data_IF_115526657289
#
_entry.id   IF_115526657289
#
_cell.length_a   1.000
_cell.length_b   1.000
_cell.length_c   1.000
_cell.angle_alpha   90.00
_cell.angle_beta   90.00
_cell.angle_gamma   90.00
#
_symmetry.space_group_name_H-M   'P 1'
#
loop_
_entity.id
_entity.type
_entity.pdbx_description
1 polymer ?
#
# COMPACT_ATOMS: atom_id res chain seq x y z
N UNK A 1 2.18 50.31 70.93
CA UNK A 1 1.19 50.94 70.23
C UNK A 1 0.51 50.09 69.21
N UNK A 2 -0.95 49.79 69.58
CA UNK A 2 -2.14 50.41 69.78
C UNK A 2 -2.86 50.60 67.98
N UNK A 3 -3.64 50.03 67.42
CA UNK A 3 -4.90 49.46 67.56
C UNK A 3 -5.72 50.49 67.32
N UNK A 4 -6.25 50.12 66.20
CA UNK A 4 -7.80 50.60 65.59
C UNK A 4 -8.34 49.83 64.59
N UNK A 5 -9.97 49.57 64.70
CA UNK A 5 -10.80 49.35 63.59
C UNK A 5 -11.83 50.27 63.83
N UNK A 6 -13.15 50.55 63.64
CA UNK A 6 -14.14 49.55 62.59
C UNK A 6 -14.53 49.99 61.28
N UNK A 7 -15.39 49.64 60.01
CA UNK A 7 -16.38 49.54 60.29
C UNK A 7 -17.66 50.06 59.52
N UNK A 8 -18.89 50.42 59.44
CA UNK A 8 -19.60 48.76 59.91
C UNK A 8 -20.56 48.76 58.11
N UNK A 9 -21.63 48.76 57.74
CA UNK A 9 -22.17 48.23 56.89
C UNK A 9 -23.78 48.83 56.08
N UNK A 10 -23.93 48.20 54.87
CA UNK A 10 -25.38 47.64 53.78
C UNK A 10 -26.12 49.17 53.38
N UNK A 11 -26.62 49.10 52.12
CA UNK A 11 -27.91 49.22 52.21
C UNK A 11 -28.23 49.15 50.67
N UNK A 12 -29.85 48.77 50.64
CA UNK A 12 -30.45 48.28 48.96
C UNK A 12 -30.67 49.13 48.03
N UNK A 13 -31.40 49.55 46.79
CA UNK A 13 -32.26 48.27 46.40
C UNK A 13 -32.57 47.76 44.91
N UNK A 14 -33.52 47.25 44.14
CA UNK A 14 -33.94 46.37 43.17
C UNK A 14 -34.11 47.22 42.05
N UNK A 15 -34.05 46.53 40.49
CA UNK A 15 -34.90 46.31 39.82
C UNK A 15 -34.97 45.27 38.77
N UNK A 16 -35.52 45.36 37.89
CA UNK A 16 -35.81 44.06 37.01
C UNK A 16 -35.54 44.70 35.02
N UNK A 17 -36.16 43.29 33.83
CA UNK A 17 -35.56 43.66 32.90
C UNK A 17 -37.26 44.01 32.35
N UNK A 18 -36.69 43.74 31.03
CA UNK A 18 -35.69 43.65 29.40
C UNK A 18 -35.33 44.86 28.57
N UNK A 19 -35.34 44.50 27.49
CA UNK A 19 -35.20 44.03 26.08
C UNK A 19 -34.37 43.85 25.04
N UNK A 20 -34.37 43.17 24.07
CA UNK A 20 -33.45 42.66 22.92
C UNK A 20 -34.35 43.89 21.93
N UNK A 21 -33.93 43.83 20.24
CA UNK A 21 -32.95 42.83 19.66
C UNK A 21 -31.99 44.26 18.57
N UNK A 22 -31.32 43.38 17.55
CA UNK A 22 -30.91 43.69 16.03
C UNK A 22 -29.31 43.86 15.88
N UNK A 23 -28.68 42.75 15.60
CA UNK A 23 -28.38 42.09 13.97
C UNK A 23 -28.28 42.98 12.43
N UNK A 24 -27.17 42.46 11.83
CA UNK A 24 -26.67 42.52 10.87
C UNK A 24 -25.48 41.98 10.73
N UNK A 25 -24.37 41.39 9.71
CA UNK A 25 -25.49 40.35 8.73
C UNK A 25 -23.99 40.14 8.21
N UNK A 26 -24.23 38.01 8.25
CA UNK A 26 -24.84 37.55 7.19
C UNK A 26 -24.02 37.67 5.33
N UNK A 27 -23.44 36.97 5.30
CA UNK A 27 -23.42 36.42 3.62
C UNK A 27 -22.27 34.82 3.66
N UNK A 28 -22.91 33.79 2.80
CA UNK A 28 -24.13 33.29 2.68
C UNK A 28 -23.66 31.51 2.05
N UNK A 29 -24.17 31.24 1.83
CA UNK A 29 -24.48 29.73 1.69
C UNK A 29 -24.08 28.66 0.37
N UNK A 30 -23.85 27.24 0.06
CA UNK A 30 -23.83 26.61 -1.00
C UNK A 30 -22.55 27.10 -2.31
N UNK A 31 -21.17 26.11 -2.34
CA UNK A 31 -21.19 25.31 -3.47
C UNK A 31 -20.50 23.71 -2.93
N UNK A 32 -21.42 22.69 -2.99
CA UNK A 32 -21.08 21.47 -3.38
C UNK A 32 -19.78 20.74 -4.04
N UNK A 33 -19.37 19.74 -4.54
CA UNK A 33 -20.23 18.73 -4.05
C UNK A 33 -18.97 17.11 -2.86
N UNK A 34 -19.79 16.04 -3.17
CA UNK A 34 -19.03 15.01 -2.81
C UNK A 34 -17.90 14.20 -2.59
N UNK A 35 -17.72 13.50 -1.48
CA UNK A 35 -18.49 12.16 -1.15
C UNK A 35 -18.46 11.27 -0.18
N UNK A 36 -19.77 10.77 0.18
CA UNK A 36 -20.10 9.95 0.87
C UNK A 36 -21.38 9.36 0.89
N UNK A 37 -21.50 7.91 0.25
CA UNK A 37 -22.92 7.63 -0.44
C UNK A 37 -23.01 6.38 0.40
N UNK A 38 -22.93 6.16 1.47
CA UNK A 38 -23.99 5.09 2.43
C UNK A 38 -24.68 5.23 3.97
N UNK A 39 -25.49 5.68 4.75
CA UNK A 39 -25.65 6.36 5.95
C UNK A 39 -26.03 5.12 6.95
N UNK A 40 -25.68 4.98 7.74
CA UNK A 40 -25.81 4.25 9.83
C UNK A 40 -25.16 5.16 10.35
N UNK A 41 -23.40 4.83 10.13
CA UNK A 41 -22.91 4.93 11.57
C UNK A 41 -23.33 6.42 11.70
N UNK A 42 -23.73 7.44 11.18
CA UNK A 42 -23.41 8.88 11.82
C UNK A 42 -23.79 9.44 13.13
N UNK A 43 -24.76 8.13 13.56
CA UNK A 43 -25.28 8.68 15.34
C UNK A 43 -24.35 8.19 16.42
N UNK A 44 -23.22 7.16 16.20
CA UNK A 44 -22.29 6.92 17.20
C UNK A 44 -21.24 7.76 17.64
N UNK A 45 -20.77 8.63 16.48
CA UNK A 45 -19.84 9.68 16.75
C UNK A 45 -19.82 10.70 18.07
N UNK A 46 -21.26 11.51 17.72
CA UNK A 46 -21.74 12.02 18.54
C UNK A 46 -21.74 11.83 20.04
N UNK A 47 -22.71 10.80 20.18
CA UNK A 47 -22.59 9.59 21.96
C UNK A 47 -21.04 9.65 21.92
N UNK A 48 -20.13 9.17 21.22
CA UNK A 48 -18.92 8.31 21.89
C UNK A 48 -17.83 9.78 22.54
N UNK A 49 -18.49 10.63 22.80
CA UNK A 49 -17.40 11.87 22.56
C UNK A 49 -17.82 12.53 24.51
N UNK A 50 -18.99 12.33 24.83
CA UNK A 50 -19.14 13.06 26.14
C UNK A 50 -18.89 11.64 26.95
N UNK A 51 -18.81 10.62 27.12
CA UNK A 51 -18.64 9.80 27.97
C UNK A 51 -16.91 9.97 28.54
N UNK A 52 -16.02 9.75 28.15
CA UNK A 52 -14.55 9.95 28.20
C UNK A 52 -14.72 11.67 28.91
N UNK A 53 -15.47 12.68 28.25
CA UNK A 53 -15.07 14.28 28.88
C UNK A 53 -15.50 14.09 30.26
N UNK A 54 -16.49 13.68 30.28
CA UNK A 54 -17.04 13.57 31.74
C UNK A 54 -16.53 12.57 32.37
N UNK A 55 -16.18 11.88 32.27
CA UNK A 55 -15.14 10.74 33.50
C UNK A 55 -13.80 11.33 33.60
N UNK A 56 -13.24 12.11 32.71
CA UNK A 56 -11.94 13.43 32.36
C UNK A 56 -12.32 14.20 33.44
N UNK A 57 -13.52 15.17 33.41
CA UNK A 57 -13.98 16.21 33.87
C UNK A 57 -14.15 15.41 35.80
N UNK A 58 -14.28 14.66 36.07
CA UNK A 58 -14.82 13.84 37.69
C UNK A 58 -12.80 13.39 37.76
N UNK A 59 -12.11 12.89 36.57
CA UNK A 59 -10.65 12.40 37.13
C UNK A 59 -9.98 13.94 37.57
N UNK A 60 -9.97 14.99 36.42
CA UNK A 60 -9.75 16.56 36.91
C UNK A 60 -9.80 17.17 38.18
N UNK A 61 -10.80 16.92 39.24
CA UNK A 61 -11.55 17.13 40.17
C UNK A 61 -10.83 16.70 41.41
N UNK A 62 -10.26 15.49 41.17
CA UNK A 62 -9.54 14.56 42.28
C UNK A 62 -8.50 14.39 42.19
N UNK A 63 -7.65 15.08 41.01
CA UNK A 63 -6.14 15.19 40.65
C UNK A 63 -6.11 16.96 41.08
N UNK A 64 -6.96 17.70 41.03
CA UNK A 64 -7.27 18.83 41.00
C UNK A 64 -6.09 19.19 42.42
N UNK A 65 -5.84 18.90 43.39
CA UNK A 65 -5.37 19.34 45.18
C UNK A 65 -4.00 18.74 44.88
N UNK A 66 -3.87 18.05 44.06
CA UNK A 66 -1.94 17.39 43.60
C UNK A 66 -1.13 17.39 42.86
N UNK A 67 -1.77 18.28 41.78
CA UNK A 67 -1.01 18.35 40.40
C UNK A 67 -0.86 20.01 40.66
N UNK A 68 0.03 20.84 40.15
CA UNK A 68 0.37 21.78 40.13
C UNK A 68 -0.63 22.31 38.55
N UNK A 69 -1.49 23.81 38.58
CA UNK A 69 -2.30 24.52 37.32
C UNK A 69 -1.16 24.55 36.46
N UNK A 70 0.13 24.89 36.42
CA UNK A 70 0.83 25.17 35.12
C UNK A 70 1.05 23.47 34.89
N UNK A 71 1.22 22.71 35.16
CA UNK A 71 1.81 21.21 34.49
C UNK A 71 0.25 20.56 34.22
N UNK A 72 -0.99 21.02 34.70
CA UNK A 72 -2.18 20.40 34.26
C UNK A 72 -2.35 21.10 33.34
N UNK A 73 -1.92 22.41 32.77
CA UNK A 73 -2.57 23.30 31.52
C UNK A 73 -1.41 22.28 30.60
N UNK A 74 -0.30 23.14 30.40
CA UNK A 74 0.80 22.53 30.21
C UNK A 74 0.79 21.17 29.94
N UNK A 75 0.49 20.41 30.15
CA UNK A 75 0.76 19.08 30.06
C UNK A 75 -0.45 18.24 29.12
N UNK A 76 -1.81 19.46 29.46
CA UNK A 76 -2.78 18.82 28.82
C UNK A 76 -2.82 19.99 26.89
N UNK A 77 -1.70 20.98 26.48
CA UNK A 77 -1.61 21.36 25.66
C UNK A 77 -0.60 20.45 24.98
N UNK A 78 0.60 19.96 25.53
CA UNK A 78 1.50 18.93 25.07
C UNK A 78 0.45 17.59 24.31
N UNK A 79 -0.07 17.39 25.45
CA UNK A 79 -0.77 15.99 24.53
C UNK A 79 -1.96 16.44 23.97
N UNK A 80 -2.47 17.57 23.57
CA UNK A 80 -3.30 17.57 22.30
C UNK A 80 -2.53 18.00 20.81
N UNK A 81 -1.36 18.89 21.35
CA UNK A 81 -0.51 18.34 20.21
C UNK A 81 0.22 17.47 19.78
N UNK A 82 0.54 16.40 20.49
CA UNK A 82 1.12 15.39 20.31
C UNK A 82 0.27 14.09 19.80
N UNK A 83 -1.11 14.17 20.01
CA UNK A 83 -2.10 13.59 19.29
C UNK A 83 -2.67 14.30 17.91
N UNK A 84 -2.61 15.57 18.00
CA UNK A 84 -2.76 16.20 16.67
C UNK A 84 -1.72 15.57 15.81
N UNK A 85 -0.01 15.89 15.96
CA UNK A 85 1.06 15.46 15.15
C UNK A 85 0.44 13.94 15.06
N UNK A 86 0.46 12.85 15.83
CA UNK A 86 -0.10 11.51 15.63
C UNK A 86 -0.74 11.57 14.41
N UNK A 87 -2.34 12.10 14.58
CA UNK A 87 -3.16 12.02 13.57
C UNK A 87 -2.67 12.51 12.24
N UNK A 88 -2.47 13.77 12.50
CA UNK A 88 -1.46 14.04 11.14
C UNK A 88 -0.83 13.01 10.40
N UNK A 89 0.22 12.50 11.15
CA UNK A 89 1.32 11.74 10.56
C UNK A 89 0.24 10.70 10.06
N UNK A 90 -0.75 9.83 10.62
CA UNK A 90 -1.32 8.80 10.55
C UNK A 90 -2.00 9.13 8.92
N UNK A 91 -3.15 9.72 9.12
CA UNK A 91 -3.80 10.53 8.48
C UNK A 91 -3.19 10.47 6.79
N UNK A 92 -1.52 11.04 6.68
CA UNK A 92 -0.51 11.54 5.83
C UNK A 92 -0.18 9.86 5.20
N UNK A 93 -0.33 8.66 5.97
CA UNK A 93 0.51 7.30 5.76
C UNK A 93 -0.71 6.84 4.78
N UNK A 94 -2.19 6.80 5.69
CA UNK A 94 -2.90 5.96 5.11
C UNK A 94 -3.74 6.89 4.08
N UNK A 95 -3.25 8.11 3.48
CA UNK A 95 -3.91 8.55 2.03
C UNK A 95 -2.59 8.25 1.25
N UNK A 96 -1.54 8.07 1.34
CA UNK A 96 -0.26 7.70 0.65
C UNK A 96 -0.65 6.25 0.08
N UNK A 97 -0.83 5.50 1.26
CA UNK A 97 -1.27 4.02 1.21
C UNK A 97 -2.56 3.68 0.15
N UNK A 98 -3.61 4.38 0.61
CA UNK A 98 -5.08 4.34 -0.45
C UNK A 98 -4.98 4.47 -1.93
N UNK A 99 -4.20 5.78 -1.56
CA UNK A 99 -3.95 6.61 -3.06
C UNK A 99 -3.12 5.51 -3.94
N UNK A 100 -1.71 5.12 -3.50
CA UNK A 100 -0.83 3.62 -3.98
C UNK A 100 -1.30 2.68 -4.22
N UNK A 101 -3.11 2.01 -3.17
CA UNK A 101 -3.32 0.90 -3.44
C UNK A 101 -4.17 1.14 -5.49
N UNK A 102 -4.84 2.15 -5.24
CA UNK A 102 -5.90 2.26 -6.38
C UNK A 102 -4.72 2.70 -7.47
N UNK A 103 -3.62 3.09 -7.44
CA UNK A 103 -2.77 3.31 -8.94
C UNK A 103 -1.95 2.10 -9.19
N UNK A 104 -1.61 1.42 -8.24
CA UNK A 104 -0.82 0.07 -8.52
C UNK A 104 -2.15 -1.06 -8.83
N UNK A 105 -3.74 -1.01 -8.14
CA UNK A 105 -4.30 -1.75 -8.69
C UNK A 105 -4.95 -1.22 -10.31
N UNK A 106 -4.95 -0.55 -10.60
CA UNK A 106 -4.88 0.44 -11.88
C UNK A 106 -3.91 0.61 -12.79
N UNK A 107 -2.85 0.38 -12.89
CA UNK A 107 -1.74 -0.31 -13.40
C UNK A 107 -1.33 -1.13 -13.75
N UNK A 108 -1.72 -2.49 -13.16
CA UNK A 108 -1.72 -3.99 -13.19
C UNK A 108 -3.00 -4.45 -14.06
N UNK A 109 -4.57 -3.45 -13.92
CA UNK A 109 -5.24 -3.88 -14.21
C UNK A 109 -4.88 -3.73 -15.79
N UNK A 110 -4.43 -2.47 -16.68
CA UNK A 110 -4.36 -1.70 -17.23
C UNK A 110 -3.06 -2.55 -17.85
N UNK A 111 -2.10 -3.14 -17.37
CA UNK A 111 -0.87 -4.18 -18.21
C UNK A 111 -1.63 -5.19 -18.17
N UNK A 112 -2.95 -5.97 -17.47
CA UNK A 112 -3.37 -6.75 -17.87
C UNK A 112 -3.73 -7.20 -19.37
N UNK A 113 -4.13 -6.09 -19.65
CA UNK A 113 -4.79 -5.79 -21.46
C UNK A 113 -3.42 -5.93 -22.32
N UNK A 114 -1.88 -5.41 -21.98
CA UNK A 114 -0.96 -5.72 -22.88
C UNK A 114 -0.51 -6.41 -23.13
N UNK A 115 0.57 -7.16 -23.74
CA UNK A 115 1.12 -8.45 -23.75
C UNK A 115 2.01 -8.88 -22.50
N UNK A 116 2.31 -9.97 -21.74
CA UNK A 116 2.80 -10.25 -20.33
C UNK A 116 4.24 -9.13 -20.28
N UNK A 117 5.13 -9.34 -21.10
CA UNK A 117 6.08 -8.62 -21.37
C UNK A 117 6.25 -7.07 -21.12
N UNK A 118 4.97 -6.50 -20.80
CA UNK A 118 4.12 -4.96 -20.96
C UNK A 118 4.44 -4.73 -18.86
N UNK A 119 4.13 -6.38 -18.62
CA UNK A 119 3.79 -6.00 -17.00
C UNK A 119 5.09 -6.55 -16.36
N UNK A 120 6.32 -6.91 -16.99
CA UNK A 120 7.54 -6.93 -16.67
C UNK A 120 8.01 -5.89 -16.08
N UNK A 121 8.03 -4.51 -17.30
CA UNK A 121 8.61 -3.66 -17.26
C UNK A 121 8.17 -3.03 -15.65
N UNK A 122 6.81 -2.83 -15.10
CA UNK A 122 6.04 -2.42 -14.14
C UNK A 122 7.06 -2.63 -12.97
N UNK A 123 6.98 -4.11 -12.94
CA UNK A 123 7.24 -4.69 -11.60
C UNK A 123 9.10 -4.31 -12.13
N UNK A 124 9.70 -4.18 -12.65
CA UNK A 124 11.24 -4.10 -12.91
C UNK A 124 11.00 -2.75 -12.01
N UNK A 125 10.31 -1.55 -12.84
CA UNK A 125 10.26 -0.03 -12.12
C UNK A 125 9.74 -0.10 -10.88
N UNK A 126 9.20 -0.57 -10.00
CA UNK A 126 8.99 -1.19 -8.55
C UNK A 126 10.48 -1.54 -7.93
N UNK A 127 11.53 -2.80 -8.36
CA UNK A 127 12.44 -3.04 -7.87
C UNK A 127 13.41 -1.80 -8.04
N UNK A 128 13.52 -1.23 -9.25
CA UNK A 128 14.41 -0.15 -9.23
C UNK A 128 14.20 1.31 -8.69
N UNK A 129 13.29 1.46 -8.18
CA UNK A 129 12.81 2.46 -6.92
C UNK A 129 13.36 2.30 -5.54
N UNK A 130 13.22 0.56 -5.31
CA UNK A 130 13.80 0.19 -4.11
C UNK A 130 15.38 0.27 -4.23
N UNK A 131 15.87 -0.10 -5.57
CA UNK A 131 17.24 0.64 -5.91
C UNK A 131 17.66 1.47 -5.42
N UNK A 132 16.77 2.88 -5.66
CA UNK A 132 17.20 4.19 -5.98
C UNK A 132 17.07 4.90 -4.70
N UNK A 133 15.81 4.05 -3.53
CA UNK A 133 16.27 4.10 -2.08
C UNK A 133 16.82 3.61 -1.38
N UNK A 134 17.72 2.14 -1.59
CA UNK A 134 18.86 1.83 -0.70
C UNK A 134 19.96 2.80 -1.27
N UNK A 135 20.15 3.00 -2.48
CA UNK A 135 21.39 3.96 -2.53
C UNK A 135 21.08 5.78 -1.85
N UNK A 136 20.02 6.22 -1.95
CA UNK A 136 19.69 7.36 -1.34
C UNK A 136 20.12 6.92 0.03
N UNK A 137 19.66 6.30 1.12
CA UNK A 137 19.77 5.85 2.34
C UNK A 137 21.41 5.83 2.79
N UNK A 138 22.15 4.98 2.12
CA UNK A 138 23.29 5.10 1.78
C UNK A 138 24.09 6.23 1.71
N UNK A 139 23.33 7.57 0.73
CA UNK A 139 24.34 8.51 0.68
C UNK A 139 23.85 9.50 1.32
N UNK A 140 22.65 9.54 2.43
CA UNK A 140 22.94 10.50 3.52
C UNK A 140 23.47 10.26 4.51
N UNK A 141 23.80 8.46 4.88
CA UNK A 141 25.23 8.36 6.24
C UNK A 141 25.77 9.01 5.42
N UNK A 142 26.82 8.62 3.67
CA UNK A 142 27.92 8.84 3.63
C UNK A 142 27.88 10.44 3.24
N UNK A 143 26.95 11.31 3.12
CA UNK A 143 27.14 12.70 3.70
C UNK A 143 27.09 13.16 4.63
N UNK A 144 27.09 12.69 5.83
CA UNK A 144 26.40 13.41 7.24
C UNK A 144 25.71 14.51 7.31
N UNK A 145 24.92 14.49 6.58
CA UNK A 145 24.08 15.94 6.45
C UNK A 145 22.99 15.34 7.84
N UNK A 146 22.14 16.27 8.01
CA UNK A 146 20.84 16.17 9.06
C UNK A 146 19.92 15.38 8.40
N UNK A 147 19.74 14.81 9.17
CA UNK A 147 18.21 14.09 9.01
C UNK A 147 16.94 15.11 8.10
N UNK A 148 16.91 15.88 8.90
CA UNK A 148 16.07 16.59 7.88
C UNK A 148 16.24 17.40 6.57
N UNK A 149 17.37 17.53 6.45
CA UNK A 149 18.00 17.86 4.99
C UNK A 149 17.83 17.15 3.73
N UNK A 150 18.38 15.38 4.55
CA UNK A 150 18.20 14.49 3.99
C UNK A 150 16.80 14.10 3.49
N UNK A 151 16.48 14.05 4.30
CA UNK A 151 14.64 13.63 4.31
C UNK A 151 13.84 15.22 3.41
N UNK A 152 14.43 16.08 3.22
CA UNK A 152 13.60 17.20 2.63
C UNK A 152 14.42 16.76 0.75
N UNK A 153 15.80 16.33 0.60
CA UNK A 153 16.27 15.72 -0.64
C UNK A 153 15.09 14.73 -0.92
N UNK A 154 14.88 13.82 -0.09
CA UNK A 154 13.96 12.68 -0.55
C UNK A 154 12.46 12.74 -1.26
N UNK A 155 11.80 13.82 -0.52
CA UNK A 155 10.77 14.50 -1.07
C UNK A 155 10.70 15.09 -2.47
N UNK A 156 11.32 15.95 -2.30
CA UNK A 156 11.91 16.54 -3.84
C UNK A 156 11.90 15.99 -4.56
N UNK A 157 12.86 15.25 -4.44
CA UNK A 157 13.52 13.68 -5.59
C UNK A 157 12.03 12.79 -5.80
N UNK A 158 11.19 12.76 -5.10
CA UNK A 158 9.99 11.90 -5.33
C UNK A 158 8.64 12.95 -6.09
N UNK A 159 8.67 14.13 -5.68
CA UNK A 159 7.85 15.14 -6.45
C UNK A 159 8.26 15.00 -7.82
N UNK A 160 9.78 14.93 -8.31
CA UNK A 160 9.97 15.06 -9.46
C UNK A 160 10.14 14.06 -10.36
N UNK A 161 10.04 12.56 -10.05
CA UNK A 161 9.54 11.51 -10.04
C UNK A 161 8.24 11.40 -10.41
N UNK A 162 7.33 11.99 -9.60
CA UNK A 162 5.44 11.80 -9.81
C UNK A 162 5.41 12.70 -11.18
N UNK A 163 6.05 13.65 -11.21
CA UNK A 163 5.71 14.86 -12.07
C UNK A 163 6.01 14.08 -13.50
N UNK A 164 7.19 13.95 -13.59
CA UNK A 164 8.40 12.99 -14.66
C UNK A 164 7.10 11.76 -15.06
N UNK A 165 6.51 10.98 -14.16
CA UNK A 165 5.53 9.66 -14.37
C UNK A 165 4.24 10.19 -15.10
N UNK A 166 3.55 11.34 -14.70
CA UNK A 166 2.70 11.59 -14.85
C UNK A 166 2.70 12.60 -16.38
N UNK A 167 3.41 12.74 -16.96
CA UNK A 167 4.06 13.10 -18.40
C UNK A 167 4.86 12.26 -19.08
N UNK A 168 4.96 11.05 -18.44
CA UNK A 168 4.86 10.02 -19.40
C UNK A 168 3.79 9.01 -19.73
N UNK A 169 2.57 9.27 -18.60
CA UNK A 169 1.28 8.34 -18.78
C UNK A 169 0.69 9.30 -19.56
N UNK A 170 0.36 10.74 -19.54
CA UNK A 170 -0.15 11.62 -20.41
C UNK A 170 0.64 11.80 -22.03
N UNK A 171 1.93 10.87 -22.29
CA UNK A 171 1.78 10.61 -23.62
C UNK A 171 1.47 8.94 -24.45
N UNK A 172 1.13 8.15 -23.25
CA UNK A 172 0.28 6.82 -23.68
C UNK A 172 -0.49 7.28 -24.77
N UNK A 173 -1.85 7.91 -24.68
CA UNK A 173 -2.81 7.98 -25.97
C UNK A 173 -2.09 8.48 -27.02
N UNK A 174 -1.32 8.58 -27.17
CA UNK A 174 -0.24 8.96 -28.37
C UNK A 174 0.45 7.95 -29.36
N UNK A 175 0.65 6.82 -28.51
CA UNK A 175 0.93 5.55 -29.21
C UNK A 175 0.68 5.06 -29.56
N UNK A 176 0.22 4.76 -31.30
CA UNK A 176 -0.80 3.40 -32.00
C UNK A 176 -0.64 2.10 -31.22
N UNK A 177 -0.15 1.67 -30.44
CA UNK A 177 0.54 0.26 -29.91
C UNK A 177 -0.40 0.48 -28.92
N UNK A 178 -0.73 1.59 -27.84
CA UNK A 178 -1.47 2.01 -27.09
C UNK A 178 -2.87 1.93 -27.72
N UNK A 179 -3.03 2.61 -28.60
CA UNK A 179 -4.38 2.75 -29.24
C UNK A 179 -5.09 1.26 -29.68
N UNK A 180 -4.10 0.25 -30.36
CA UNK A 180 -4.49 -0.66 -30.61
C UNK A 180 -5.07 -1.51 -29.73
N UNK A 181 -4.36 -1.79 -28.57
CA UNK A 181 -4.57 -2.58 -27.45
C UNK A 181 -5.90 -2.24 -26.73
N UNK A 182 -6.20 -0.91 -26.51
CA UNK A 182 -7.22 0.11 -25.94
C UNK A 182 -8.32 0.15 -26.44
N UNK A 183 -8.27 -0.06 -28.13
CA UNK A 183 -9.95 -0.16 -29.16
C UNK A 183 -9.82 -1.94 -28.95
N UNK A 184 -9.11 -2.96 -28.50
CA UNK A 184 -9.13 -4.03 -28.76
C UNK A 184 -10.28 -4.61 -27.40
N UNK A 185 -10.59 -3.59 -26.41
CA UNK A 185 -10.93 -3.98 -25.69
C UNK A 185 -12.63 -3.08 -25.58
N UNK A 186 -12.65 -2.74 -26.70
CA UNK A 186 -14.21 -1.68 -26.84
C UNK A 186 -14.84 -2.44 -27.59
N UNK A 187 -14.18 -3.06 -28.80
CA UNK A 187 -14.92 -3.54 -29.81
C UNK A 187 -15.40 -4.89 -28.94
N UNK A 188 -14.43 -5.33 -28.27
CA UNK A 188 -14.93 -6.41 -27.57
C UNK A 188 -15.14 -8.31 -28.07
N UNK A 189 -16.07 -9.02 -27.62
CA UNK A 189 -15.72 -10.71 -28.60
C UNK A 189 -17.14 -10.28 -29.38
N UNK A 190 -18.10 -9.74 -28.22
CA UNK A 190 -19.52 -10.00 -29.32
C UNK A 190 -19.72 -9.43 -30.78
N UNK A 191 -18.57 -8.09 -31.30
CA UNK A 191 -18.54 -7.91 -32.68
C UNK A 191 -17.42 -8.58 -33.12
N UNK A 192 -16.55 -8.88 -32.77
CA UNK A 192 -15.77 -10.18 -33.41
C UNK A 192 -16.16 -11.78 -33.67
N UNK A 193 -17.01 -12.39 -32.72
CA UNK A 193 -17.59 -13.49 -32.48
C UNK A 193 -18.58 -13.22 -33.78
N UNK A 194 -18.91 -11.86 -33.78
CA UNK A 194 -20.39 -11.83 -35.12
C UNK A 194 -19.38 -11.53 -36.36
N UNK A 195 -18.62 -10.87 -36.43
CA UNK A 195 -17.70 -10.54 -37.57
C UNK A 195 -17.09 -11.96 -37.98
N UNK A 196 -16.89 -13.05 -37.44
CA UNK A 196 -16.27 -14.01 -37.49
C UNK A 196 -17.27 -15.02 -38.57
N UNK A 197 -18.29 -15.21 -37.50
CA UNK A 197 -19.38 -15.78 -37.91
C UNK A 197 -19.95 -15.08 -39.38
N UNK A 198 -20.27 -14.31 -39.32
CA UNK A 198 -20.52 -13.59 -40.64
C UNK A 198 -19.43 -13.58 -42.00
N UNK A 199 -18.28 -14.05 -42.22
CA UNK A 199 -17.13 -14.46 -42.35
C UNK A 199 -17.70 -15.87 -42.54
N UNK A 200 -17.51 -16.50 -41.82
CA UNK A 200 -17.52 -17.69 -42.35
C UNK A 200 -18.73 -18.34 -43.09
N UNK A 201 -20.32 -17.81 -42.59
CA UNK A 201 -21.66 -18.16 -43.33
C UNK A 201 -21.78 -17.19 -44.59
N UNK A 202 -20.63 -16.70 -44.44
CA UNK A 202 -20.70 -15.68 -45.89
C UNK A 202 -20.13 -16.90 -46.63
N UNK A 203 -19.86 -17.94 -46.99
CA UNK A 203 -19.00 -18.73 -47.97
C UNK A 203 -19.80 -19.83 -47.99
N UNK A 204 -21.16 -19.95 -46.98
CA UNK A 204 -21.89 -21.32 -47.45
C UNK A 204 -23.28 -20.81 -47.92
N UNK A 205 -23.54 -19.63 -47.82
CA UNK A 205 -25.03 -19.08 -48.16
C UNK A 205 -25.09 -18.83 -49.76
N UNK A 206 -25.56 -19.85 -51.02
CA UNK A 206 -25.81 -19.34 -52.55
C UNK A 206 -26.98 -20.10 -52.35
N UNK A 207 -28.51 -20.01 -51.84
CA UNK A 207 -29.94 -20.07 -52.13
C UNK A 207 -30.90 -19.96 -50.73
N UNK A 208 -31.98 -19.79 -51.10
CA UNK A 208 -33.20 -19.55 -50.43
C UNK A 208 -34.01 -17.81 -50.04
N UNK A 209 -34.82 -17.62 -50.79
CA UNK A 209 -35.75 -16.82 -50.29
C UNK A 209 -36.30 -16.17 -49.49
N UNK A 210 -36.52 -14.99 -48.79
CA UNK A 210 -37.81 -14.38 -48.02
C UNK A 210 -37.79 -13.72 -46.94
N UNK A 211 -38.55 -13.03 -46.49
CA UNK A 211 -38.59 -12.04 -45.02
C UNK A 211 -39.02 -12.62 -44.26
N UNK A 212 -38.93 -12.47 -42.66
CA UNK A 212 -39.89 -12.24 -41.86
C UNK A 212 -39.79 -10.97 -40.77
N UNK A 213 -39.72 -9.74 -40.41
CA UNK A 213 -40.23 -9.22 -39.19
C UNK A 213 -39.29 -9.18 -37.91
N UNK A 214 -38.91 -7.95 -37.92
CA UNK A 214 -38.69 -7.14 -36.67
C UNK A 214 -38.92 -8.25 -35.53
N UNK A 215 -37.92 -8.48 -34.41
CA UNK A 215 -38.09 -8.66 -32.94
C UNK A 215 -36.49 -8.68 -32.15
N UNK A 216 -36.51 -7.53 -31.60
CA UNK A 216 -35.22 -7.54 -30.57
C UNK A 216 -34.94 -7.93 -29.24
N UNK A 217 -34.39 -8.89 -28.85
CA UNK A 217 -34.36 -9.06 -27.30
C UNK A 217 -33.43 -8.57 -26.90
N UNK A 218 -34.18 -7.97 -25.34
CA UNK A 218 -33.47 -6.99 -24.63
C UNK A 218 -32.25 -7.46 -24.12
N UNK A 219 -31.23 -7.09 -23.95
CA UNK A 219 -30.16 -6.79 -23.53
C UNK A 219 -29.98 -6.60 -22.02
N UNK A 220 -30.35 -7.55 -21.24
CA UNK A 220 -29.81 -7.33 -19.99
C UNK A 220 -28.51 -7.15 -19.26
N UNK A 221 -28.78 -5.79 -18.47
CA UNK A 221 -27.21 -6.28 -17.50
C UNK A 221 -27.25 -6.78 -16.43
N UNK A 222 -26.95 -8.04 -16.84
CA UNK A 222 -26.87 -9.20 -15.14
C UNK A 222 -26.23 -9.93 -15.65
N UNK A 223 -24.34 -9.63 -15.31
CA UNK A 223 -23.70 -10.66 -16.10
C UNK A 223 -22.57 -10.12 -15.57
N UNK A 224 -22.39 -9.48 -14.61
CA UNK A 224 -20.88 -9.09 -13.60
C UNK A 224 -20.66 -10.32 -12.45
N UNK A 225 -21.73 -9.77 -11.78
CA UNK A 225 -21.22 -10.61 -10.36
C UNK A 225 -20.54 -12.39 -10.70
N UNK A 226 -21.29 -13.12 -11.34
CA UNK A 226 -21.03 -14.72 -11.54
C UNK A 226 -19.23 -14.49 -12.36
N UNK A 227 -19.32 -13.07 -13.16
CA UNK A 227 -17.88 -13.57 -13.82
C UNK A 227 -16.50 -13.44 -12.52
N UNK A 228 -16.44 -12.00 -11.72
CA UNK A 228 -15.59 -12.11 -10.64
C UNK A 228 -15.00 -13.62 -9.99
N UNK A 229 -16.33 -14.44 -9.49
CA UNK A 229 -15.50 -15.47 -8.90
C UNK A 229 -15.09 -16.77 -9.87
N UNK A 230 -15.42 -16.49 -10.82
CA UNK A 230 -14.70 -17.54 -12.33
C UNK A 230 -13.52 -16.82 -12.34
N UNK A 231 -13.20 -15.48 -12.54
CA UNK A 231 -11.73 -14.90 -12.49
C UNK A 231 -10.93 -14.97 -11.50
N UNK A 232 -11.51 -14.81 -10.20
CA UNK A 232 -10.33 -15.14 -9.50
C UNK A 232 -10.33 -16.90 -9.08
N UNK A 233 -11.33 -18.33 -10.00
CA UNK A 233 -10.78 -19.84 -9.50
C UNK A 233 -9.78 -19.64 -10.60
N UNK A 234 -9.90 -19.19 -12.19
CA UNK A 234 -8.75 -19.13 -13.08
C UNK A 234 -7.31 -18.65 -12.58
N UNK A 235 -7.33 -17.70 -12.04
CA UNK A 235 -5.93 -16.74 -11.40
C UNK A 235 -6.08 -17.26 -10.06
N UNK A 236 -6.58 -18.47 -9.22
CA UNK A 236 -6.28 -18.50 -8.15
C UNK A 236 -4.88 -19.18 -7.91
N UNK A 237 -4.20 -19.25 -8.64
CA UNK A 237 -2.65 -20.32 -8.30
C UNK A 237 -1.77 -19.31 -8.28
N UNK A 238 -1.94 -18.09 -9.35
CA UNK A 238 -0.38 -17.20 -9.11
C UNK A 238 -1.28 -16.11 -8.19
N UNK A 239 -2.17 -16.29 -7.94
CA UNK A 239 -2.90 -15.00 -6.70
C UNK A 239 -2.71 -15.18 -5.21
N UNK A 240 -2.55 -16.49 -4.97
CA UNK A 240 -2.01 -17.40 -3.67
C UNK A 240 -0.47 -17.56 -3.85
N UNK A 241 -0.21 -17.45 -4.90
CA UNK A 241 1.79 -17.53 -5.12
C UNK A 241 1.97 -16.00 -4.16
N UNK A 242 1.24 -14.78 -4.92
CA UNK A 242 2.09 -13.76 -5.05
C UNK A 242 2.04 -13.70 -3.61
N UNK A 243 0.82 -13.65 -3.06
CA UNK A 243 0.77 -13.86 -1.36
C UNK A 243 1.43 -13.95 -0.67
N UNK A 244 1.53 -14.98 -0.96
CA UNK A 244 2.64 -16.10 -0.10
C UNK A 244 3.93 -15.61 -0.41
N UNK A 245 4.77 -15.32 -1.67
CA UNK A 245 5.64 -14.98 -1.71
C UNK A 245 5.98 -13.11 -1.42
N UNK A 246 4.54 -12.60 -0.73
CA UNK A 246 5.12 -11.27 0.09
C UNK A 246 4.66 -11.79 1.08
N UNK A 247 3.95 -12.59 1.50
CA UNK A 247 3.90 -12.52 3.36
C UNK A 247 5.21 -13.38 3.67
N UNK A 248 6.19 -14.21 3.23
CA UNK A 248 7.40 -15.18 3.96
C UNK A 248 8.13 -13.61 3.38
N UNK A 249 8.18 -12.79 2.35
CA UNK A 249 9.24 -11.41 2.38
C UNK A 249 8.97 -10.58 3.25
N UNK A 250 7.76 -10.04 3.30
CA UNK A 250 7.92 -8.93 4.72
C UNK A 250 7.46 -9.25 6.34
N UNK A 251 7.51 -10.71 6.31
CA UNK A 251 7.53 -11.51 7.62
C UNK A 251 9.16 -11.78 8.13
N UNK A 252 10.07 -11.52 7.29
CA UNK A 252 11.50 -11.49 7.45
C UNK A 252 12.23 -10.02 7.04
N UNK A 253 12.04 -9.69 6.15
CA UNK A 253 12.69 -8.34 5.98
C UNK A 253 11.65 -7.20 5.60
N UNK A 254 11.83 -5.92 6.13
CA UNK A 254 12.98 -5.50 7.01
C UNK A 254 13.52 -5.77 8.52
N UNK A 255 11.87 -6.74 9.11
CA UNK A 255 11.87 -6.12 10.63
C UNK A 255 13.00 -7.28 11.29
N UNK A 256 12.90 -8.80 10.81
CA UNK A 256 13.95 -9.47 11.35
C UNK A 256 15.62 -9.27 10.74
N UNK A 257 15.56 -8.93 9.68
CA UNK A 257 17.26 -8.73 9.04
C UNK A 257 17.59 -7.41 9.40
N UNK A 258 16.86 -6.54 9.64
CA UNK A 258 17.33 -5.55 10.01
C UNK A 258 18.27 -5.53 11.52
N UNK A 259 18.00 -6.63 12.10
CA UNK A 259 18.51 -6.59 13.94
C UNK A 259 19.84 -7.56 13.20
N UNK A 260 20.00 -7.96 12.38
CA UNK A 260 21.46 -8.40 12.16
C UNK A 260 22.81 -7.78 12.33
N UNK A 261 23.87 -8.18 13.43
CA UNK A 261 24.90 -7.97 13.51
C UNK A 261 25.42 -8.17 12.99
N UNK A 262 26.93 -7.31 12.13
CA UNK A 262 27.95 -7.77 11.56
C UNK A 262 29.24 -8.33 12.46
N UNK A 263 29.73 -9.28 12.77
CA UNK A 263 30.58 -10.25 13.06
C UNK A 263 31.73 -9.48 13.11
N UNK A 264 32.25 -9.58 11.86
CA UNK A 264 33.64 -8.98 11.48
C UNK A 264 33.80 -7.22 11.48
N UNK A 265 32.78 -6.31 11.70
CA UNK A 265 32.58 -5.13 11.86
C UNK A 265 33.66 -4.54 13.18
N UNK A 266 33.33 -5.02 14.37
CA UNK A 266 34.41 -4.62 15.79
C UNK A 266 33.78 -3.06 16.00
N UNK A 267 34.58 -2.21 15.96
CA UNK A 267 34.90 -0.82 16.03
C UNK A 267 34.34 0.32 14.86
N UNK A 268 34.56 -0.56 14.11
CA UNK A 268 34.76 -0.23 12.33
C UNK A 268 33.30 1.08 11.95
N UNK A 269 33.46 1.66 11.69
CA UNK A 269 32.17 2.68 10.54
C UNK A 269 31.31 1.61 10.03
N UNK A 270 32.07 0.12 9.58
CA UNK A 270 31.04 -0.97 9.00
C UNK A 270 30.25 -1.14 9.62
N UNK A 271 29.94 -0.79 10.62
CA UNK A 271 28.98 -1.01 11.80
C UNK A 271 27.15 -0.13 11.37
N UNK A 272 27.87 1.09 11.24
CA UNK A 272 26.50 1.49 10.25
C UNK A 272 26.15 1.93 9.24
N UNK A 273 27.20 0.71 8.20
CA UNK A 273 27.13 0.68 6.55
C UNK A 273 26.36 -0.55 6.54
N UNK A 274 26.44 -1.51 7.26
CA UNK A 274 26.18 -3.01 7.40
C UNK A 274 24.26 -3.57 6.72
N UNK A 275 23.72 -2.59 7.45
CA UNK A 275 22.35 -2.82 7.62
C UNK A 275 22.03 -2.72 6.15
N UNK A 276 22.35 -1.20 6.27
CA UNK A 276 21.94 -0.30 4.41
C UNK A 276 22.95 -1.21 3.27
N UNK A 277 23.93 -1.83 3.57
CA UNK A 277 24.59 -2.45 2.60
C UNK A 277 23.91 -3.76 2.48
N UNK A 278 24.25 -4.71 3.25
CA UNK A 278 23.98 -6.34 3.03
C UNK A 278 22.78 -6.52 3.18
N UNK A 279 21.79 -5.81 3.87
CA UNK A 279 20.50 -6.18 4.63
C UNK A 279 19.73 -5.54 3.18
N UNK A 280 20.07 -3.58 3.16
CA UNK A 280 18.66 -2.97 2.12
C UNK A 280 19.52 -2.92 0.61
N UNK A 281 20.41 -2.44 0.44
CA UNK A 281 21.16 -2.30 -1.23
C UNK A 281 21.03 -4.18 -1.64
N UNK A 282 21.57 -4.91 -0.93
CA UNK A 282 21.10 -6.57 -1.38
C UNK A 282 20.30 -6.64 -1.80
N UNK A 283 19.16 -6.56 -0.96
CA UNK A 283 17.95 -7.08 -1.06
C UNK A 283 17.22 -6.51 -2.33
N UNK A 284 17.41 -4.77 -2.72
CA UNK A 284 16.69 -4.15 -3.95
C UNK A 284 17.60 -4.09 -5.18
N UNK A 285 18.83 -4.80 -5.25
CA UNK A 285 19.79 -4.65 -6.12
C UNK A 285 19.16 -6.74 -6.88
N UNK A 286 19.11 -7.51 -5.86
CA UNK A 286 18.73 -8.52 -6.46
C UNK A 286 17.50 -9.15 -6.73
N UNK A 287 16.23 -8.04 -6.05
CA UNK A 287 14.74 -8.17 -6.12
C UNK A 287 14.41 -7.33 -7.55
N UNK A 288 15.46 -6.39 -7.47
CA UNK A 288 15.17 -5.48 -8.98
C UNK A 288 15.66 -6.18 -10.09
N UNK A 289 16.76 -7.15 -9.97
CA UNK A 289 17.41 -8.31 -11.13
C UNK A 289 16.60 -9.22 -11.15
N UNK A 290 15.97 -9.69 -10.37
CA UNK A 290 14.81 -10.97 -10.56
C UNK A 290 13.53 -10.35 -11.28
N UNK A 291 13.23 -8.91 -10.97
CA UNK A 291 11.68 -8.36 -11.65
C UNK A 291 12.58 -8.16 -13.13
N UNK A 292 13.69 -8.00 -12.98
CA UNK A 292 14.12 -7.12 -14.89
C UNK A 292 14.18 -8.73 -15.38
N UNK A 293 14.96 -9.47 -14.34
CA UNK A 293 15.22 -10.78 -15.63
C UNK A 293 13.48 -11.60 -16.56
N UNK A 294 12.64 -11.56 -15.77
CA UNK A 294 11.22 -11.69 -16.35
C UNK A 294 10.71 -10.98 -17.82
N UNK A 295 11.80 -9.67 -17.98
CA UNK A 295 11.31 -9.36 -19.32
C UNK A 295 11.90 -9.95 -20.17
N UNK A 296 12.76 -10.59 -19.71
CA UNK A 296 14.01 -11.85 -21.26
C UNK A 296 13.49 -13.06 -20.67
N UNK A 297 13.38 -13.69 -19.71
CA UNK A 297 12.64 -15.38 -19.62
C UNK A 297 11.91 -15.45 -18.68
N UNK A 298 10.64 -15.90 -18.98
CA UNK A 298 9.38 -16.74 -18.01
C UNK A 298 9.60 -17.76 -17.86
N UNK A 299 10.28 -18.69 -17.72
CA UNK A 299 10.77 -19.87 -17.53
C UNK A 299 10.23 -19.86 -15.67
N UNK A 300 9.14 -21.00 -15.32
CA UNK A 300 8.95 -22.01 -15.77
C UNK A 300 7.72 -22.03 -17.03
N UNK A 301 7.13 -21.14 -17.14
CA UNK A 301 5.86 -21.02 -17.60
C UNK A 301 4.58 -20.48 -16.97
N UNK A 302 3.54 -20.36 -17.73
CA UNK A 302 2.40 -20.21 -16.72
C UNK A 302 1.59 -20.90 -16.55
N UNK A 303 1.64 -22.11 -16.73
CA UNK A 303 0.72 -23.55 -16.64
C UNK A 303 1.87 -24.45 -15.92
N UNK A 304 3.04 -23.95 -15.28
CA UNK A 304 4.14 -25.05 -14.81
C UNK A 304 3.86 -25.47 -13.49
N UNK A 305 4.10 -26.42 -12.59
CA UNK A 305 3.81 -26.40 -11.21
C UNK A 305 4.94 -26.30 -10.63
N UNK A 306 6.00 -26.06 -11.64
CA UNK A 306 7.34 -25.25 -10.51
C UNK A 306 7.14 -24.44 -10.22
N UNK A 307 6.48 -22.87 -10.62
CA UNK A 307 6.12 -21.71 -10.06
C UNK A 307 5.50 -21.66 -8.83
N UNK A 308 4.17 -22.74 -8.31
CA UNK A 308 4.01 -22.67 -6.62
C UNK A 308 4.95 -23.61 -6.15
N UNK A 309 5.95 -24.33 -6.79
CA UNK A 309 6.51 -25.37 -5.63
C UNK A 309 7.63 -24.49 -5.48
N UNK A 310 8.07 -23.77 -6.47
CA UNK A 310 9.34 -22.87 -6.08
C UNK A 310 8.57 -21.35 -4.61
N UNK A 311 8.05 -20.85 -5.09
CA UNK A 311 7.05 -20.44 -3.82
C UNK A 311 6.52 -21.00 -3.13
N UNK A 312 6.58 -21.99 -2.63
CA UNK A 312 6.94 -23.02 -1.45
C UNK A 312 8.01 -23.02 -0.97
N UNK A 313 9.40 -23.48 -1.47
CA UNK A 313 10.23 -23.28 -1.19
C UNK A 313 10.60 -21.85 -0.50
N UNK A 314 10.34 -21.08 -0.81
CA UNK A 314 10.65 -19.69 0.42
C UNK A 314 10.82 -19.81 1.18
N UNK A 315 9.42 -21.06 1.89
CA UNK A 315 10.22 -21.26 3.30
C UNK A 315 11.13 -21.44 4.00
N UNK A 316 12.32 -22.01 3.50
CA UNK A 316 13.72 -22.22 3.75
C UNK A 316 14.09 -21.54 3.99
N UNK A 317 13.76 -19.87 3.45
CA UNK A 317 14.78 -18.79 3.74
C UNK A 317 14.26 -18.18 5.03
N UNK A 318 13.41 -18.47 6.02
CA UNK A 318 12.96 -18.48 7.35
C UNK A 318 13.56 -18.63 8.31
N UNK A 319 13.97 -20.13 8.49
CA UNK A 319 15.00 -20.41 9.40
C UNK A 319 16.48 -20.35 8.82
N UNK A 320 16.99 -20.19 7.62
CA UNK A 320 18.13 -19.62 7.29
C UNK A 320 18.53 -18.25 7.82
N UNK A 321 17.40 -17.32 7.52
CA UNK A 321 18.00 -15.81 7.98
C UNK A 321 17.54 -15.78 9.42
N UNK A 322 16.76 -16.67 10.65
CA UNK A 322 16.48 -16.50 11.61
C UNK A 322 17.38 -16.89 12.16
N UNK A 323 18.49 -18.01 12.22
CA UNK A 323 19.46 -18.54 12.23
C UNK A 323 20.42 -17.57 12.17
N UNK A 324 20.95 -17.02 11.33
CA UNK A 324 21.98 -15.76 11.44
C UNK A 324 22.21 -15.01 12.67
N UNK A 325 22.94 -14.00 12.63
CA UNK A 325 23.24 -13.49 13.61
C UNK A 325 22.66 -11.97 13.68
N UNK A 326 20.87 -12.42 13.88
CA UNK A 326 20.53 -11.26 14.30
C UNK A 326 20.41 -11.55 16.27
N UNK A 327 20.78 -9.82 16.50
CA UNK A 327 20.90 -9.83 17.86
C UNK A 327 19.77 -8.37 18.31
N UNK A 328 19.52 -8.36 19.60
CA UNK A 328 19.02 -9.44 20.79
C UNK A 328 18.55 -10.67 20.75
N UNK A 329 18.56 -11.76 20.81
CA UNK A 329 18.01 -13.02 20.59
C UNK A 329 18.04 -13.93 22.14
N UNK A 330 16.77 -14.65 22.41
CA UNK A 330 16.63 -15.18 23.53
C UNK A 330 16.45 -16.64 23.43
N UNK A 331 15.90 -17.03 22.09
CA UNK A 331 15.94 -18.51 21.88
C UNK A 331 16.03 -19.31 20.39
N UNK A 332 17.16 -18.66 19.93
CA UNK A 332 17.48 -19.61 18.74
C UNK A 332 19.19 -19.40 18.64
N UNK A 333 19.92 -20.46 18.40
CA UNK A 333 21.13 -20.55 18.68
C UNK A 333 21.19 -19.41 17.12
N UNK A 334 22.99 -19.10 17.17
CA UNK A 334 23.24 -18.85 15.96
C UNK A 334 24.09 -19.73 15.15
N UNK A 335 23.65 -20.19 13.60
CA UNK A 335 24.43 -20.60 12.91
C UNK A 335 24.73 -20.62 11.86
N UNK A 336 24.81 -19.16 11.57
CA UNK A 336 25.08 -19.28 10.19
C UNK A 336 25.88 -17.82 10.70
N UNK A 337 27.02 -17.62 11.81
CA UNK A 337 28.03 -16.72 12.01
C UNK A 337 28.04 -15.38 11.38
N UNK A 338 28.87 -16.12 10.27
CA UNK A 338 29.88 -14.99 9.72
C UNK A 338 28.86 -14.85 8.39
N UNK A 339 29.49 -13.19 8.10
CA UNK A 339 28.40 -12.24 7.38
C UNK A 339 27.67 -12.73 5.72
N UNK A 340 28.99 -13.37 5.10
CA UNK A 340 28.92 -13.43 4.13
C UNK A 340 27.77 -14.91 3.84
N UNK A 341 27.29 -15.39 4.72
CA UNK A 341 25.91 -16.25 4.73
C UNK A 341 24.60 -15.69 4.77
N UNK A 342 24.65 -14.68 5.77
CA UNK A 342 23.56 -13.65 5.64
C UNK A 342 23.35 -12.76 4.33
N UNK A 343 24.78 -12.05 3.62
CA UNK A 343 24.62 -11.58 2.30
C UNK A 343 24.05 -12.83 1.03
N UNK A 344 24.43 -13.81 0.98
CA UNK A 344 24.35 -15.01 0.24
C UNK A 344 22.62 -15.40 0.30
N UNK A 345 22.03 -15.43 1.58
CA UNK A 345 20.60 -15.97 1.41
C UNK A 345 19.80 -14.78 1.33
N UNK A 346 20.15 -13.24 1.83
CA UNK A 346 19.56 -12.35 0.86
C UNK A 346 19.31 -12.18 -0.03
N UNK A 347 20.51 -11.87 -0.96
CA UNK A 347 20.61 -12.32 -2.81
C UNK A 347 19.29 -13.32 -3.26
N UNK A 348 19.65 -13.85 -2.25
CA UNK A 348 18.92 -15.39 -3.45
C UNK A 348 17.38 -15.35 -2.49
N UNK A 349 17.27 -15.13 -1.49
CA UNK A 349 15.77 -14.70 -0.64
C UNK A 349 14.95 -13.35 -1.71
N UNK A 350 16.01 -12.45 -2.44
CA UNK A 350 15.54 -11.63 -2.51
C UNK A 350 15.32 -11.13 -4.21
N UNK A 351 16.01 -12.39 -5.12
CA UNK A 351 16.14 -12.48 -6.63
C UNK A 351 14.94 -13.29 -6.53
N UNK A 352 14.82 -14.34 -6.03
CA UNK A 352 13.74 -15.15 -5.81
C UNK A 352 12.23 -15.25 -5.45
N UNK A 353 12.55 -13.14 -4.51
CA UNK A 353 11.04 -12.42 -4.32
C UNK A 353 10.90 -11.65 -5.96
N UNK A 354 11.74 -11.17 -6.08
CA UNK A 354 11.55 -10.11 -7.85
C UNK A 354 11.06 -11.34 -9.11
N UNK A 355 11.98 -12.00 -8.86
CA UNK A 355 11.27 -13.19 -10.12
C UNK A 355 9.89 -14.01 -10.03
N UNK A 356 9.77 -14.50 -8.63
CA UNK A 356 8.60 -15.40 -8.52
C UNK A 356 7.06 -14.78 -8.65
N UNK A 357 7.68 -13.33 -8.19
CA UNK A 357 6.33 -12.17 -7.72
C UNK A 357 6.19 -11.69 -9.07
N UNK A 358 7.15 -11.14 -10.11
CA UNK A 358 7.12 -10.71 -11.53
C UNK A 358 6.59 -11.63 -12.37
N UNK A 359 6.32 -13.26 -12.05
CA UNK A 359 5.69 -14.40 -12.88
C UNK A 359 4.57 -14.52 -12.42
N UNK A 360 4.23 -14.49 -11.04
CA UNK A 360 2.99 -14.52 -10.97
C UNK A 360 2.06 -13.23 -11.72
N UNK A 361 2.45 -11.88 -11.12
CA UNK A 361 1.89 -10.70 -11.79
C UNK A 361 1.62 -10.81 -12.79
N UNK A 362 3.06 -11.33 -14.03
CA UNK A 362 2.86 -11.45 -15.63
C UNK A 362 1.85 -12.42 -15.88
N UNK A 363 1.46 -13.88 -15.27
CA UNK A 363 0.73 -14.52 -15.57
C UNK A 363 -1.04 -14.54 -15.16
N UNK A 364 -1.09 -14.38 -13.76
CA UNK A 364 -2.66 -14.19 -13.73
C UNK A 364 -3.59 -13.50 -14.46
N UNK A 365 -3.48 -12.10 -15.02
CA UNK A 365 -3.98 -11.46 -16.28
C UNK A 365 -4.16 -12.58 -17.43
N UNK A 366 -3.13 -13.33 -17.64
CA UNK A 366 -3.47 -13.86 -18.68
C UNK A 366 -3.85 -16.08 -19.09
N UNK A 367 -4.52 -16.27 -17.53
CA UNK A 367 -5.02 -17.38 -17.40
C UNK A 367 -6.51 -17.25 -17.25
N UNK A 368 -7.02 -15.88 -18.18
CA UNK A 368 -8.69 -15.19 -18.33
C UNK A 368 -8.61 -14.79 -19.72
N UNK A 369 -9.76 -14.18 -19.69
CA UNK A 369 -10.12 -13.90 -21.52
C UNK A 369 -9.66 -12.57 -21.52
N UNK A 370 -8.68 -11.93 -22.79
CA UNK A 370 -8.78 -10.45 -22.48
C UNK A 370 -9.86 -9.48 -22.08
N UNK A 371 -10.89 -9.71 -22.37
CA UNK A 371 -12.43 -8.57 -21.85
C UNK A 371 -11.95 -8.70 -19.96
N UNK A 372 -11.62 -10.15 -19.56
CA UNK A 372 -11.71 -10.42 -17.81
C UNK A 372 -10.44 -10.11 -17.59
N UNK A 373 -9.07 -9.44 -18.57
CA UNK A 373 -7.77 -9.53 -17.99
C UNK A 373 -7.54 -8.22 -16.76
N UNK A 374 -8.32 -7.48 -17.04
CA UNK A 374 -8.14 -5.95 -16.20
C UNK A 374 -8.80 -6.21 -14.65
N UNK A 375 -9.72 -7.08 -14.47
CA UNK A 375 -10.27 -7.46 -13.02
C UNK A 375 -9.31 -8.02 -12.67
N UNK A 376 -8.67 -9.67 -13.50
CA UNK A 376 -7.72 -10.19 -13.15
C UNK A 376 -6.43 -9.39 -12.71
N UNK A 377 -5.98 -8.90 -13.44
CA UNK A 377 -4.67 -7.45 -13.25
C UNK A 377 -5.11 -6.76 -11.33
N UNK A 378 -6.54 -6.40 -11.72
CA UNK A 378 -6.72 -5.50 -9.94
C UNK A 378 -6.88 -6.66 -9.26
N UNK A 379 -7.43 -7.55 -9.34
CA UNK A 379 -7.46 -9.10 -8.05
C UNK A 379 -6.15 -9.20 -7.46
N UNK A 380 -5.09 -9.28 -8.44
CA UNK A 380 -3.81 -9.89 -8.61
C UNK A 380 -2.83 -9.00 -7.56
N UNK A 381 -3.03 -7.36 -7.84
CA UNK A 381 -2.85 -6.67 -7.21
C UNK A 381 -3.17 -6.40 -5.61
N UNK A 382 -4.53 -6.98 -5.40
CA UNK A 382 -5.15 -6.95 -3.87
C UNK A 382 -4.54 -7.99 -3.45
N UNK A 383 -4.21 -9.38 -3.60
CA UNK A 383 -3.37 -10.47 -3.61
C UNK A 383 -1.96 -10.06 -3.17
N UNK A 384 -1.54 -9.76 -3.78
CA UNK A 384 -0.38 -8.75 -3.63
C UNK A 384 0.12 -8.04 -2.39
N UNK A 385 -1.53 -6.96 -1.98
CA UNK A 385 -1.16 -6.11 -0.98
C UNK A 385 -1.53 -6.89 0.65
N UNK A 386 -2.30 -8.12 0.08
CA UNK A 386 -3.07 -9.09 1.35
C UNK A 386 -1.49 -9.90 1.56
N UNK A 387 -0.75 -10.29 0.63
CA UNK A 387 0.46 -10.78 1.18
C UNK A 387 1.16 -9.92 1.97
N UNK A 388 1.63 -8.94 1.58
CA UNK A 388 2.38 -7.62 2.59
C UNK A 388 1.78 -7.47 3.94
N UNK A 389 0.54 -6.97 3.78
CA UNK A 389 -0.34 -7.07 5.20
C UNK A 389 -0.04 -8.85 5.97
N UNK A 390 -0.34 -9.97 5.53
CA UNK A 390 -0.72 -10.85 6.14
C UNK A 390 1.65 -11.05 6.53
N UNK A 391 2.10 -10.85 5.90
CA UNK A 391 3.45 -10.68 6.33
C UNK A 391 4.20 -9.68 7.37
N UNK A 392 3.64 -8.39 6.88
CA UNK A 392 3.80 -7.44 8.91
C UNK A 392 3.02 -8.25 9.93
N UNK A 393 1.76 -8.92 10.04
CA UNK A 393 1.53 -9.53 10.65
C UNK A 393 2.47 -10.74 11.20
N UNK A 394 3.05 -11.38 10.93
CA UNK A 394 3.98 -12.40 10.50
C UNK A 394 5.28 -11.71 11.25
N UNK A 395 5.72 -10.82 10.85
CA UNK A 395 7.03 -10.15 11.30
C UNK A 395 6.90 -10.36 12.39
N UNK A 396 6.01 -10.07 13.39
CA UNK A 396 5.59 -9.57 14.87
C UNK A 396 6.16 -11.19 15.46
N UNK A 397 5.52 -11.83 14.98
CA UNK A 397 5.49 -13.66 15.60
C UNK A 397 6.99 -13.74 15.40
N UNK A 398 7.73 -13.55 14.45
CA UNK A 398 9.17 -14.44 13.67
C UNK A 398 10.23 -13.09 14.65
N UNK A 399 9.82 -12.12 14.99
CA UNK A 399 10.71 -11.37 15.88
C UNK A 399 11.01 -12.08 17.46
N UNK A 400 9.35 -12.58 17.93
CA UNK A 400 9.06 -13.18 18.85
C UNK A 400 9.55 -14.23 19.17
N UNK A 401 10.49 -15.04 18.08
CA UNK A 401 10.88 -16.58 18.12
C UNK A 401 12.26 -15.89 18.65
N UNK A 402 13.07 -15.25 18.37
CA UNK A 402 14.21 -15.26 18.18
C UNK A 402 15.13 -14.78 19.83
#
# INVERSE_FOLDING_TARGET
MTLARPGPRSDLPLTSPPPEPRTSLQLDPQLWPCVCVLGEETCLLPSLGWAPSFTTHLCHRLLSDRIPQSVRILGSLVAILLVFLITAILVKIMLINSFGAILQGSLFGLAGLLPASYTAPIMSGQGLAGFFASVAMICAIASGSELSESAFGYFITACGVIILTIICYLGLPRLEFYRYYRQLKLEGPGEQETKLDLISKGEESKAGQEETRFSAPSSQPAKESHSVRAILKSILVPAFSVCFVFTITIGIFPAVTAEVESTIAGTSAWKAYFIPVSCFLTFNVFDWLGRSLTAITMWPGKDSYWLPSLVLARLAFVPLLLLCNVQPRRNLPVVFEHDSWFIIFMAAFAFSNGYLASLCMCFGPKKVKPAEAETAGAIMAFFLSLGLALGAVFSFLFRAIV
#
